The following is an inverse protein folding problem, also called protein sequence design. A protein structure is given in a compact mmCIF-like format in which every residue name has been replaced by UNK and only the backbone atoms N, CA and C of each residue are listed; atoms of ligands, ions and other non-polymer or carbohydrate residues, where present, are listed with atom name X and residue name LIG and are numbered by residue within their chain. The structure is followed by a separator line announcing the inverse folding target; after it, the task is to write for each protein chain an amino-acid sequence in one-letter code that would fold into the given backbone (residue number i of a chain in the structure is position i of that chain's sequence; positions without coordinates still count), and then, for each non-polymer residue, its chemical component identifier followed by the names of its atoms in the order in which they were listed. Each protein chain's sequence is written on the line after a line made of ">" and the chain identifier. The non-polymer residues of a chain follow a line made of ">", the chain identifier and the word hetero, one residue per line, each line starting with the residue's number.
data_IF_772495431568
#
_entry.id   IF_772495431568
#
_cell.length_a   1.000
_cell.length_b   1.000
_cell.length_c   1.000
_cell.angle_alpha   90.00
_cell.angle_beta   90.00
_cell.angle_gamma   90.00
#
_symmetry.space_group_name_H-M   'P 1'
#
loop_
_entity.id
_entity.type
_entity.pdbx_description
1 polymer ?
#
# COMPACT_ATOMS: atom_id res chain seq x y z
N UNK A 1 26.71 5.98 -7.64
CA UNK A 1 25.79 5.96 -7.56
C UNK A 1 24.43 4.98 -7.76
N UNK A 2 23.64 4.57 -6.97
CA UNK A 2 22.57 4.00 -7.14
C UNK A 2 21.57 4.85 -7.16
N UNK A 3 20.13 3.77 -7.68
CA UNK A 3 18.95 4.23 -8.73
C UNK A 3 18.36 5.49 -7.83
N UNK A 4 18.48 4.99 -6.59
CA UNK A 4 17.69 5.73 -5.59
C UNK A 4 18.53 6.80 -5.23
N UNK A 5 19.55 6.96 -4.92
CA UNK A 5 20.29 8.30 -4.88
C UNK A 5 20.42 8.70 -6.39
N UNK A 6 19.68 8.61 -7.49
CA UNK A 6 19.97 9.44 -8.79
C UNK A 6 18.49 9.87 -8.79
N UNK A 7 17.43 9.33 -8.21
CA UNK A 7 16.00 9.59 -8.02
C UNK A 7 15.93 10.71 -6.71
N UNK A 8 16.77 10.31 -5.85
CA UNK A 8 16.66 11.51 -5.13
C UNK A 8 17.04 12.84 -5.05
N UNK A 9 18.31 12.78 -6.10
CA UNK A 9 18.59 14.08 -6.40
C UNK A 9 18.07 14.63 -7.11
N UNK A 10 17.05 13.84 -8.28
CA UNK A 10 15.87 14.67 -9.40
C UNK A 10 15.27 14.95 -8.47
N UNK A 11 14.45 14.46 -7.38
CA UNK A 11 12.94 14.96 -6.78
C UNK A 11 14.07 16.41 -6.12
N UNK A 12 14.98 17.10 -5.12
CA UNK A 12 15.48 17.62 -4.42
C UNK A 12 15.74 18.90 -5.37
N UNK A 13 16.56 18.71 -6.41
CA UNK A 13 17.05 19.76 -7.23
C UNK A 13 16.15 20.53 -8.22
N UNK A 14 15.11 19.49 -8.56
CA UNK A 14 14.22 20.07 -9.68
C UNK A 14 12.96 20.27 -9.01
N UNK A 15 12.31 21.41 -9.96
CA UNK A 15 11.01 21.72 -9.77
C UNK A 15 10.16 20.64 -10.78
N UNK A 16 9.60 19.59 -10.04
CA UNK A 16 8.72 18.89 -11.49
C UNK A 16 7.27 19.38 -11.20
N UNK A 17 6.59 18.76 -11.81
CA UNK A 17 5.23 18.44 -12.05
C UNK A 17 4.88 17.06 -10.92
N UNK A 18 3.33 17.58 -10.73
CA UNK A 18 2.43 16.19 -9.50
C UNK A 18 2.91 14.76 -10.47
N UNK A 19 2.49 14.77 -11.84
CA UNK A 19 2.80 13.50 -12.70
C UNK A 19 3.98 13.13 -12.99
N UNK A 20 5.26 14.26 -13.20
CA UNK A 20 6.84 13.48 -13.21
C UNK A 20 7.14 13.06 -11.76
N UNK A 21 6.92 14.34 -10.73
CA UNK A 21 7.02 13.47 -9.49
C UNK A 21 6.30 11.95 -8.96
N UNK A 22 4.88 11.43 -9.09
CA UNK A 22 4.52 10.27 -9.37
C UNK A 22 5.76 9.33 -10.23
N UNK A 23 5.95 9.84 -11.16
CA UNK A 23 6.52 8.89 -12.07
C UNK A 23 8.02 8.70 -11.65
N UNK A 24 8.37 9.61 -10.92
CA UNK A 24 9.68 8.96 -9.95
C UNK A 24 9.36 8.30 -8.80
N UNK A 25 8.66 8.69 -8.22
CA UNK A 25 8.11 7.97 -6.65
C UNK A 25 7.90 6.21 -7.20
N UNK A 26 7.26 5.97 -8.49
CA UNK A 26 6.68 4.71 -9.41
C UNK A 26 8.10 3.96 -9.30
N UNK A 27 9.13 4.70 -9.89
CA UNK A 27 10.25 4.27 -10.62
C UNK A 27 10.99 3.67 -8.90
N UNK A 28 11.31 4.86 -8.16
CA UNK A 28 11.29 4.12 -6.45
C UNK A 28 11.19 3.03 -5.84
N UNK A 29 9.50 3.23 -6.15
CA UNK A 29 8.96 1.79 -5.71
C UNK A 29 9.50 0.61 -6.23
N UNK A 30 9.07 0.44 -7.48
CA UNK A 30 10.18 -0.58 -8.21
C UNK A 30 11.38 -0.79 -8.19
N UNK A 31 12.03 -0.42 -7.80
CA UNK A 31 13.91 -0.30 -7.14
C UNK A 31 14.08 -1.27 -5.77
N UNK A 32 12.63 -0.27 -5.07
CA UNK A 32 12.59 -0.73 -3.89
C UNK A 32 11.95 -2.16 -3.70
N UNK A 33 10.89 -2.87 -4.34
CA UNK A 33 10.75 -4.11 -4.32
C UNK A 33 11.34 -5.45 -5.36
N UNK A 34 11.98 -4.25 -6.24
CA UNK A 34 13.14 -5.79 -6.35
C UNK A 34 14.49 -5.74 -5.01
N UNK A 35 14.98 -4.83 -4.13
CA UNK A 35 15.28 -5.38 -3.78
C UNK A 35 14.62 -6.32 -2.22
N UNK A 36 13.59 -6.38 -2.21
CA UNK A 36 12.82 -7.43 -1.71
C UNK A 36 13.05 -8.17 -1.14
N UNK A 37 13.82 -9.20 -1.04
CA UNK A 37 14.50 -10.26 -1.15
C UNK A 37 13.87 -11.45 0.26
N UNK A 38 13.30 -10.92 0.80
CA UNK A 38 12.46 -11.81 2.61
C UNK A 38 10.98 -11.14 2.53
N UNK A 39 10.45 -12.02 2.90
CA UNK A 39 9.01 -12.52 3.88
C UNK A 39 9.08 -10.95 5.02
N UNK A 40 8.14 -10.30 4.41
CA UNK A 40 8.00 -9.31 6.29
C UNK A 40 7.99 -9.56 7.67
N UNK A 41 8.37 -9.15 8.36
CA UNK A 41 8.90 -9.34 9.25
C UNK A 41 7.89 -8.13 10.57
N UNK A 42 7.06 -8.81 11.23
CA UNK A 42 5.93 -8.24 12.04
C UNK A 42 6.72 -7.39 13.32
N UNK A 43 8.07 -8.00 13.51
CA UNK A 43 8.52 -7.06 14.81
C UNK A 43 9.32 -5.90 13.93
N UNK A 44 9.86 -6.02 13.16
CA UNK A 44 10.41 -5.08 12.32
C UNK A 44 9.46 -3.95 11.57
N UNK A 45 9.19 -4.62 11.01
CA UNK A 45 7.59 -3.27 10.14
C UNK A 45 7.25 -2.50 11.52
N UNK A 46 6.74 -3.22 12.31
CA UNK A 46 6.09 -2.96 14.03
C UNK A 46 6.93 -1.52 14.46
N UNK A 47 8.14 -1.92 14.41
CA UNK A 47 8.90 -0.32 14.79
C UNK A 47 8.99 0.59 13.84
N UNK A 48 9.08 0.48 12.52
CA UNK A 48 9.19 1.40 11.60
C UNK A 48 7.63 2.00 11.12
N UNK A 49 6.66 1.44 11.27
CA UNK A 49 5.28 2.08 11.40
C UNK A 49 4.70 2.19 12.51
N UNK A 50 4.90 1.79 13.83
CA UNK A 50 3.94 2.45 14.93
C UNK A 50 4.55 4.06 14.69
N UNK A 51 5.43 4.10 14.45
CA UNK A 51 6.13 5.78 14.19
C UNK A 51 5.42 6.56 13.01
N UNK A 52 5.56 5.86 12.06
CA UNK A 52 4.87 6.58 10.46
C UNK A 52 3.32 7.37 10.59
N UNK A 53 3.80 8.27 10.26
CA UNK A 53 2.05 8.99 9.79
C UNK A 53 1.57 9.54 8.27
N UNK A 54 2.21 8.67 7.86
CA UNK A 54 1.87 8.90 6.11
C UNK A 54 1.61 8.20 5.31
N UNK A 55 1.73 6.64 5.71
CA UNK A 55 1.41 5.57 5.74
C UNK A 55 0.30 4.78 6.08
N UNK A 56 -0.64 4.72 5.30
CA UNK A 56 -1.76 3.86 5.69
C UNK A 56 -2.09 2.41 5.58
N UNK A 57 -3.00 1.45 5.76
CA UNK A 57 -3.37 -0.06 5.45
C UNK A 57 -2.78 -0.38 4.29
N UNK A 58 -3.19 0.44 3.70
CA UNK A 58 -2.91 0.25 1.99
C UNK A 58 -1.14 -0.08 1.63
N UNK A 59 -0.34 0.90 1.69
CA UNK A 59 1.03 1.39 1.93
C UNK A 59 1.78 -0.23 3.29
N UNK A 60 1.25 -0.11 4.37
CA UNK A 60 1.15 -0.72 5.16
C UNK A 60 1.29 -2.32 4.80
N UNK A 61 0.55 -2.90 4.26
CA UNK A 61 0.45 -4.04 3.28
C UNK A 61 1.78 -4.55 1.91
N UNK A 62 1.23 -3.57 0.93
CA UNK A 62 2.50 -3.57 0.14
C UNK A 62 3.60 -2.96 0.42
N UNK A 63 3.92 -2.69 1.38
CA UNK A 63 5.42 -2.08 2.34
C UNK A 63 5.84 -0.90 1.46
N UNK A 64 5.01 -0.31 1.01
CA UNK A 64 5.62 1.19 0.12
C UNK A 64 6.08 2.02 1.24
N UNK A 65 6.67 2.60 1.03
CA UNK A 65 7.45 3.41 1.77
C UNK A 65 7.84 4.59 1.44
N UNK A 66 7.09 5.71 1.90
CA UNK A 66 7.55 7.34 1.54
C UNK A 66 8.66 8.05 2.51
N UNK A 67 9.85 8.29 1.57
CA UNK A 67 11.15 8.86 1.96
C UNK A 67 10.34 10.40 2.58
N UNK A 68 11.41 11.06 3.20
CA UNK A 68 11.21 12.79 3.41
C UNK A 68 11.18 13.26 2.72
N UNK A 69 11.62 12.84 1.59
CA UNK A 69 12.05 14.38 -0.16
C UNK A 69 11.01 13.66 -0.66
N UNK A 70 10.34 12.42 -1.06
CA UNK A 70 9.08 12.55 -1.77
C UNK A 70 7.80 13.23 -1.01
N UNK A 71 7.79 13.02 0.35
CA UNK A 71 6.89 13.65 1.35
C UNK A 71 6.48 15.29 1.69
N UNK A 72 7.62 15.58 1.21
CA UNK A 72 8.42 16.84 1.25
C UNK A 72 7.87 17.79 -0.31
N UNK A 73 8.07 16.81 -1.34
CA UNK A 73 7.91 17.17 -2.19
C UNK A 73 6.33 17.42 -2.80
N UNK A 74 5.83 16.12 -2.58
CA UNK A 74 4.03 15.44 -2.66
C UNK A 74 3.34 16.91 -1.96
N UNK A 75 3.85 17.35 -0.85
CA UNK A 75 3.56 19.00 0.67
C UNK A 75 3.30 19.81 -0.86
N UNK A 76 3.91 20.48 -1.43
CA UNK A 76 3.91 21.20 -2.53
C UNK A 76 2.45 21.22 -3.44
N UNK A 77 2.22 20.03 -3.41
CA UNK A 77 0.32 20.16 -4.06
C UNK A 77 -0.82 19.56 -3.05
N UNK A 78 -0.60 18.96 -1.94
CA UNK A 78 -1.17 18.63 -1.44
C UNK A 78 -0.83 18.79 0.58
N UNK A 79 -0.88 20.05 1.00
CA UNK A 79 -0.45 19.97 2.52
C UNK A 79 -0.40 18.65 3.28
N UNK A 80 -1.67 17.10 3.13
CA UNK A 80 -1.47 16.38 3.37
C UNK A 80 -0.06 14.84 2.97
N UNK A 81 0.48 15.60 1.91
CA UNK A 81 1.13 15.00 0.91
C UNK A 81 0.88 13.69 0.36
N UNK A 82 1.60 12.61 0.19
CA UNK A 82 1.16 11.82 -1.29
C UNK A 82 -0.24 10.64 0.24
N UNK A 83 -1.28 10.60 -0.79
CA UNK A 83 -2.00 9.68 0.36
C UNK A 83 -2.49 8.94 -0.86
N UNK A 84 -1.67 7.01 -0.23
CA UNK A 84 -2.35 5.73 -0.44
C UNK A 84 -3.58 5.39 -0.74
N UNK A 85 -4.26 5.30 -1.54
CA UNK A 85 -5.57 5.33 -2.18
C UNK A 85 -5.20 4.14 -3.51
N UNK A 86 -6.03 2.93 -2.96
CA UNK A 86 -5.79 1.93 -4.20
C UNK A 86 -6.50 2.88 -5.81
N UNK A 87 -5.48 2.45 -7.02
CA UNK A 87 -5.60 3.26 -8.29
C UNK A 87 -4.47 4.76 -7.73
N UNK A 88 -3.67 4.77 -7.18
CA UNK A 88 -3.20 6.11 -6.89
C UNK A 88 -1.71 6.54 -8.06
N UNK A 89 -0.90 4.72 -8.18
CA UNK A 89 -0.20 4.88 -9.13
C UNK A 89 -0.83 4.89 -11.01
N UNK A 90 -2.14 4.08 -11.15
CA UNK A 90 -2.88 3.91 -12.16
C UNK A 90 -3.41 4.60 -12.49
N UNK A 91 -3.64 6.03 -11.80
CA UNK A 91 -5.06 6.96 -11.56
C UNK A 91 -6.22 6.12 -12.39
N UNK A 92 -6.83 5.29 -11.28
CA UNK A 92 -7.93 4.58 -11.06
C UNK A 92 -8.74 5.23 -9.79
N UNK A 93 -9.42 6.01 -9.66
CA UNK A 93 -9.97 6.43 -8.46
C UNK A 93 -11.47 6.56 -8.42
N UNK A 94 -12.46 5.45 -9.13
CA UNK A 94 -13.52 5.02 -8.85
C UNK A 94 -13.28 3.35 -8.06
N UNK A 95 -13.39 3.28 -6.94
CA UNK A 95 -13.22 2.37 -5.99
C UNK A 95 -14.19 1.60 -5.30
N UNK A 96 -15.82 2.42 -5.80
CA UNK A 96 -16.58 2.33 -5.28
C UNK A 96 -17.37 0.65 -4.59
N UNK A 97 -17.01 -0.52 -5.61
CA UNK A 97 -17.53 -1.41 -5.31
C UNK A 97 -16.55 -2.65 -5.10
N UNK A 98 -16.78 -4.10 -4.83
CA UNK A 98 -15.51 -4.98 -5.12
C UNK A 98 -14.56 -5.19 -6.33
N UNK A 99 -15.74 -4.85 -7.24
CA UNK A 99 -14.85 -5.23 -8.64
C UNK A 99 -14.22 -4.00 -8.81
N UNK A 100 -14.34 -2.93 -8.67
CA UNK A 100 -13.41 -1.02 -9.06
C UNK A 100 -12.36 -0.89 -8.08
N UNK A 101 -12.72 -1.70 -6.87
CA UNK A 101 -11.49 -1.73 -6.32
C UNK A 101 -10.41 -2.34 -6.41
N UNK A 102 -10.84 -3.71 -6.85
CA UNK A 102 -9.72 -4.97 -7.20
C UNK A 102 -9.51 -4.54 -8.71
N UNK A 103 -9.34 -4.03 -9.69
CA UNK A 103 -9.28 -2.86 -10.58
C UNK A 103 -8.25 -2.14 -10.51
N UNK A 104 -8.57 -1.23 -9.57
CA UNK A 104 -7.32 -0.36 -9.10
C UNK A 104 -6.42 -0.57 -8.58
N UNK A 105 -6.47 -1.85 -7.74
CA UNK A 105 -5.54 -2.66 -6.82
C UNK A 105 -4.58 -3.47 -7.69
N UNK A 106 -5.20 -4.36 -9.03
CA UNK A 106 -4.40 -4.81 -10.06
C UNK A 106 -3.65 -4.09 -10.77
N UNK A 107 -3.89 -3.10 -11.33
CA UNK A 107 -3.38 -1.94 -11.87
C UNK A 107 -2.38 -1.02 -11.49
N UNK A 108 -2.52 -0.84 -10.05
CA UNK A 108 -1.63 -0.50 -9.14
C UNK A 108 0.10 -1.27 -8.72
N UNK A 109 -0.30 -2.75 -9.04
CA UNK A 109 0.59 -3.76 -8.81
C UNK A 109 1.24 -4.16 -10.85
N UNK A 110 0.76 -4.02 -11.29
CA UNK A 110 0.69 -3.90 -12.56
C UNK A 110 1.65 -2.73 -12.97
N UNK A 111 1.51 -1.87 -13.02
CA UNK A 111 2.47 -0.40 -12.81
C UNK A 111 3.53 -0.46 -11.92
N UNK A 112 3.90 -0.81 -10.97
CA UNK A 112 4.47 -0.87 -10.07
C UNK A 112 5.66 -2.38 -10.36
N UNK A 113 5.21 -3.46 -11.58
CA UNK A 113 5.78 -4.51 -11.84
C UNK A 113 5.51 -5.63 -10.49
N UNK A 114 4.55 -5.46 -9.60
CA UNK A 114 4.76 -6.10 -8.80
C UNK A 114 3.89 -7.57 -8.32
N UNK A 115 4.59 -8.69 -9.09
CA UNK A 115 3.98 -9.94 -9.51
C UNK A 115 2.84 -10.87 -8.18
N UNK A 116 1.87 -10.82 -8.74
CA UNK A 116 0.79 -11.43 -7.57
C UNK A 116 -0.17 -12.59 -8.35
N UNK A 117 -0.06 -13.48 -7.70
CA UNK A 117 -1.59 -14.54 -8.17
C UNK A 117 -2.70 -14.20 -7.06
N UNK A 118 -3.45 -14.91 -7.58
CA UNK A 118 -5.37 -15.01 -7.11
C UNK A 118 -5.38 -16.23 -7.03
N UNK A 119 -4.59 -17.51 -7.50
CA UNK A 119 -4.46 -18.25 -6.75
C UNK A 119 -3.70 -19.20 -6.11
N UNK A 120 -4.14 -19.44 -4.39
CA UNK A 120 -2.88 -19.13 -3.34
C UNK A 120 -2.53 -21.09 -3.80
N UNK A 121 -0.77 -20.31 -3.75
CA UNK A 121 0.40 -21.41 -4.13
C UNK A 121 0.80 -21.22 -3.18
N UNK A 122 2.16 -22.47 -3.36
CA UNK A 122 2.85 -22.32 -2.06
C UNK A 122 4.20 -21.44 -2.43
N UNK A 123 4.53 -21.00 -3.22
CA UNK A 123 5.42 -19.98 -3.88
C UNK A 123 5.04 -18.38 -3.94
N UNK A 124 4.67 -18.17 -2.78
CA UNK A 124 4.71 -16.67 -2.51
C UNK A 124 5.62 -16.29 -1.42
N UNK A 125 6.03 -15.03 -1.55
CA UNK A 125 6.54 -14.27 -0.78
C UNK A 125 5.95 -13.63 0.45
N UNK A 126 4.97 -12.91 0.67
CA UNK A 126 3.60 -12.87 1.65
C UNK A 126 2.11 -12.90 0.88
N UNK A 127 1.50 -12.96 1.49
CA UNK A 127 -0.06 -12.65 1.47
C UNK A 127 -0.78 -11.44 1.71
N UNK A 128 -1.49 -10.52 0.91
CA UNK A 128 -2.59 -9.44 1.52
C UNK A 128 -3.87 -9.89 1.46
N UNK A 129 -4.54 -9.61 2.33
CA UNK A 129 -6.16 -9.65 2.73
C UNK A 129 -6.26 -8.37 2.03
N UNK A 130 -7.59 -8.04 1.26
CA UNK A 130 -8.00 -6.97 1.18
C UNK A 130 -9.74 -7.11 1.33
N UNK A 131 -10.43 -6.24 2.17
CA UNK A 131 -11.43 -5.99 1.95
C UNK A 131 -12.19 -4.63 2.10
N UNK A 132 -13.17 -4.36 2.04
CA UNK A 132 -13.97 -2.99 1.48
C UNK A 132 -15.28 -3.00 2.97
N UNK A 133 -15.66 -2.12 3.22
CA UNK A 133 -16.79 -1.58 4.29
C UNK A 133 -17.89 -2.23 3.74
N UNK A 134 -18.89 -2.66 4.42
CA UNK A 134 -20.08 -3.29 3.47
C UNK A 134 -21.16 -2.63 4.33
N UNK A 135 -22.19 -2.07 3.53
CA UNK A 135 -23.13 -1.19 3.95
C UNK A 135 -24.10 -1.34 5.07
N UNK A 136 -24.09 -2.45 5.79
CA UNK A 136 -25.13 -3.03 6.40
C UNK A 136 -25.28 -2.09 8.09
N UNK A 137 -24.49 -0.54 7.95
CA UNK A 137 -24.38 -0.23 9.48
C UNK A 137 -24.48 1.68 8.87
N UNK A 138 -24.57 1.32 7.73
CA UNK A 138 -24.44 2.91 7.29
C UNK A 138 -24.95 3.09 6.05
N UNK A 139 -26.11 4.48 5.87
CA UNK A 139 -26.70 5.10 5.04
C UNK A 139 -25.94 5.01 3.68
N UNK A 140 -26.88 4.76 2.60
CA UNK A 140 -26.44 4.30 1.27
C UNK A 140 -26.03 5.05 0.32
N UNK A 141 -25.09 5.90 0.37
CA UNK A 141 -24.73 7.31 -0.38
C UNK A 141 -23.20 7.73 0.16
N UNK A 142 -22.31 6.75 1.34
CA UNK A 142 -21.07 6.95 1.27
C UNK A 142 -20.28 5.79 0.01
N UNK A 143 -18.94 6.09 0.44
CA UNK A 143 -18.02 6.01 -0.47
C UNK A 143 -17.45 4.53 0.72
N UNK A 144 -17.85 3.26 0.46
CA UNK A 144 -17.25 2.40 0.92
C UNK A 144 -15.57 2.31 1.62
N UNK A 145 -15.37 2.32 2.73
CA UNK A 145 -14.20 2.48 2.86
C UNK A 145 -13.15 1.14 2.48
N UNK A 146 -12.00 0.80 3.11
CA UNK A 146 -11.50 -0.22 2.60
C UNK A 146 -10.46 -0.42 3.48
N UNK A 147 -10.32 -1.59 3.74
CA UNK A 147 -8.55 -2.56 4.73
C UNK A 147 -7.85 -3.39 4.16
N UNK A 148 -6.28 -3.52 4.51
CA UNK A 148 -5.59 -4.32 4.05
C UNK A 148 -5.01 -5.08 5.59
N UNK A 149 -4.98 -6.34 5.14
CA UNK A 149 -3.92 -6.64 6.01
C UNK A 149 -2.90 -7.86 5.39
N UNK A 150 -1.78 -7.95 5.75
CA UNK A 150 -0.71 -8.82 5.53
C UNK A 150 -0.26 -10.04 6.44
N UNK A 151 0.15 -11.35 5.66
CA UNK A 151 0.84 -12.29 6.42
C UNK A 151 2.00 -12.17 6.42
N UNK A 152 2.56 -11.93 7.54
CA UNK A 152 4.01 -11.83 8.14
C UNK A 152 4.76 -13.28 8.18
N UNK A 153 6.34 -13.33 8.28
CA UNK A 153 6.86 -14.36 8.29
C UNK A 153 6.75 -15.76 9.52
N UNK A 154 6.71 -15.07 10.50
CA UNK A 154 5.88 -15.79 11.29
C UNK A 154 4.36 -16.99 11.58
N UNK A 155 3.72 -16.07 10.17
CA UNK A 155 2.31 -17.09 10.11
C UNK A 155 1.09 -16.21 11.03
N UNK A 156 1.51 -14.82 11.21
CA UNK A 156 0.49 -13.46 11.69
C UNK A 156 -0.03 -13.00 10.56
N UNK A 157 -1.40 -12.39 10.83
CA UNK A 157 -1.70 -11.36 10.07
C UNK A 157 -0.93 -10.07 10.89
N UNK A 158 -1.04 -8.98 10.10
CA UNK A 158 -1.08 -8.01 10.90
C UNK A 158 -1.40 -6.66 10.03
N UNK A 159 -1.92 -5.50 10.22
CA UNK A 159 -2.64 -4.17 10.19
C UNK A 159 -1.99 -3.26 10.14
N UNK A 160 -2.64 -2.43 9.88
CA UNK A 160 -2.21 -0.26 10.40
C UNK A 160 -3.48 0.01 10.25
N UNK A 161 -4.11 0.27 11.28
CA UNK A 161 -5.50 0.96 11.08
C UNK A 161 -5.90 2.72 10.90
N UNK A 162 -5.47 2.46 9.59
CA UNK A 162 -5.20 4.23 8.96
C UNK A 162 -3.87 4.98 9.33
N UNK A 163 -4.08 6.16 9.09
CA UNK A 163 -3.33 7.06 8.84
C UNK A 163 -2.25 7.24 10.45
N UNK A 164 -1.47 6.96 11.06
CA UNK A 164 -0.83 7.44 12.20
C UNK A 164 -1.71 6.22 13.59
N UNK A 165 -2.45 5.18 13.42
CA UNK A 165 -3.04 4.41 14.02
C UNK A 165 -2.09 3.15 13.70
N UNK A 166 -2.44 2.46 14.97
CA UNK A 166 -1.41 1.74 15.67
C UNK A 166 -1.30 0.86 14.50
N UNK A 167 -0.37 -0.59 14.97
CA UNK A 167 -0.16 -1.74 14.48
C UNK A 167 -1.09 -3.30 15.05
N UNK A 168 -1.92 -4.17 14.78
CA UNK A 168 -2.82 -5.30 15.35
C UNK A 168 -2.15 -6.28 14.50
N UNK A 169 -2.51 -7.29 15.22
CA UNK A 169 -1.92 -9.07 14.79
C UNK A 169 -2.64 -9.56 15.03
N UNK A 170 -3.01 -10.06 14.30
CA UNK A 170 -4.24 -11.44 14.53
C UNK A 170 -3.33 -13.03 14.05
N UNK A 171 -3.78 -14.31 13.87
CA UNK A 171 -4.05 -15.40 13.71
C UNK A 171 -4.97 -15.95 12.71
N UNK A 172 -5.71 -14.96 11.59
CA UNK A 172 -6.75 -14.89 11.15
C UNK A 172 -6.54 -13.16 10.08
N UNK A 173 -6.91 -13.05 8.81
CA UNK A 173 -7.23 -11.74 8.20
C UNK A 173 -7.78 -10.63 8.86
N UNK A 174 -6.85 -9.60 9.52
CA UNK A 174 -7.28 -8.53 10.51
C UNK A 174 -8.19 -7.61 9.61
N UNK A 175 -9.20 -7.18 10.22
CA UNK A 175 -10.06 -5.91 9.62
C UNK A 175 -11.46 -5.62 10.55
N UNK A 176 -12.00 -4.60 10.80
CA UNK A 176 -13.09 -3.95 11.69
C UNK A 176 -13.95 -4.76 11.37
N UNK A 177 -15.59 -4.69 12.46
CA UNK A 177 -16.55 -5.63 11.88
C UNK A 177 -17.32 -5.20 10.76
N UNK A 178 -17.01 -3.83 10.73
CA UNK A 178 -17.61 -3.46 9.32
C UNK A 178 -17.26 -3.85 7.56
N UNK A 179 -16.22 -4.32 8.05
CA UNK A 179 -15.51 -4.68 6.86
C UNK A 179 -15.49 -6.44 6.47
N UNK A 180 -15.55 -7.05 4.88
CA UNK A 180 -16.07 -8.06 4.39
C UNK A 180 -14.65 -8.36 4.03
N UNK A 181 -14.33 -9.55 3.97
CA UNK A 181 -13.35 -10.12 3.00
C UNK A 181 -13.52 -10.15 1.66
N UNK A 182 -12.76 -9.38 0.95
CA UNK A 182 -13.24 -9.33 -0.69
C UNK A 182 -12.10 -10.85 -1.45
N UNK A 183 -10.74 -10.78 -1.34
CA UNK A 183 -9.75 -11.46 -1.83
C UNK A 183 -8.60 -11.63 -1.13
N UNK A 184 -8.01 -12.78 -0.77
CA UNK A 184 -6.62 -12.50 -0.46
C UNK A 184 -5.97 -13.14 -2.01
N UNK A 185 -4.36 -11.74 -1.83
CA UNK A 185 -3.53 -11.99 -2.73
C UNK A 185 -2.25 -12.56 -2.44
N UNK A 186 -1.94 -13.44 -3.18
CA UNK A 186 -0.08 -13.81 -3.19
C UNK A 186 0.84 -12.81 -4.03
N UNK A 187 1.46 -12.51 -3.08
CA UNK A 187 2.82 -11.56 -3.15
C UNK A 187 3.98 -12.13 -4.09
N UNK A 188 4.19 -12.26 -4.94
CA UNK A 188 5.67 -12.82 -5.47
C UNK A 188 6.70 -11.98 -5.92
N UNK A 189 7.89 -12.65 -6.21
CA UNK A 189 8.78 -11.97 -6.69
C UNK A 189 9.01 -11.59 -8.48
#
# INVERSE_FOLDING_TARGET
>A
MNDIDRIKLEVINNKLKYNELLELYIRYLKVRQSMMSKIPSYRKDYKYYINDRRSNCYAYAFRFDIPDYFDYAFKYFDSNGFYFEPGCFSNIYDINTESTLLEAIYRDLDTLEIKYCEDLDNEYLYKVAIFQEHSYLYDSDDIPDFHFSRLNSNGFWSCKNGIGGGIEKGNRPLAGFSYKLIKILDINK
#
